data_IF_913538458282
#
_entry.id   IF_913538458282
#
_cell.length_a   1.000
_cell.length_b   1.000
_cell.length_c   1.000
_cell.angle_alpha   90.00
_cell.angle_beta   90.00
_cell.angle_gamma   90.00
#
_symmetry.space_group_name_H-M   'P 1'
#
loop_
_entity.id
_entity.type
_entity.pdbx_description
1 polymer ?
#
# COMPACT_ATOMS: atom_id res chain seq x y z
N UNK A 1 22.73 10.94 15.24
CA UNK A 1 21.57 11.11 14.82
C UNK A 1 21.28 9.91 15.18
N UNK A 2 19.73 9.77 16.13
CA UNK A 2 19.48 8.94 17.23
C UNK A 2 18.75 7.82 15.84
N UNK A 3 19.14 6.74 16.32
CA UNK A 3 18.19 5.24 15.42
C UNK A 3 16.77 5.79 15.69
N UNK A 4 16.27 6.33 16.63
CA UNK A 4 14.55 7.02 16.68
C UNK A 4 14.70 7.55 15.55
N UNK A 5 15.24 8.64 15.66
CA UNK A 5 14.92 9.45 14.23
C UNK A 5 14.80 8.93 13.20
N UNK A 6 16.01 8.46 13.03
CA UNK A 6 16.33 7.44 11.91
C UNK A 6 15.07 6.50 11.53
N UNK A 7 14.42 6.22 12.28
CA UNK A 7 13.38 4.75 11.94
C UNK A 7 11.79 5.47 11.74
N UNK A 8 11.84 6.88 12.18
CA UNK A 8 10.63 7.95 12.01
C UNK A 8 10.63 8.41 10.43
N UNK A 9 11.90 9.00 10.45
CA UNK A 9 12.07 9.25 8.94
C UNK A 9 12.03 8.20 7.77
N UNK A 10 12.33 6.69 8.11
CA UNK A 10 11.50 6.10 7.41
C UNK A 10 10.44 5.89 7.04
N UNK A 11 10.01 5.48 8.37
CA UNK A 11 8.70 5.34 8.18
C UNK A 11 7.24 6.59 7.41
N UNK A 12 7.96 7.65 7.79
CA UNK A 12 6.94 8.94 7.17
C UNK A 12 7.78 8.71 5.53
N UNK A 13 9.10 8.33 4.70
CA UNK A 13 8.96 8.07 3.51
C UNK A 13 8.59 6.93 3.00
N UNK A 14 8.46 5.74 3.83
CA UNK A 14 7.10 4.97 3.49
C UNK A 14 5.41 5.55 3.11
N UNK A 15 5.30 5.88 3.82
CA UNK A 15 3.80 6.97 3.81
C UNK A 15 3.64 7.50 2.87
N UNK A 16 4.90 8.22 2.55
CA UNK A 16 5.18 9.39 1.29
C UNK A 16 4.90 8.64 0.05
N UNK A 17 5.89 7.57 -0.21
CA UNK A 17 5.90 6.27 -1.24
C UNK A 17 4.55 6.02 -1.63
N UNK A 18 3.05 5.49 -0.20
CA UNK A 18 2.36 4.84 -0.25
C UNK A 18 1.59 5.63 -0.56
N UNK A 19 1.59 7.07 -0.62
CA UNK A 19 0.71 8.23 -1.06
C UNK A 19 0.90 7.96 -2.68
N UNK A 20 2.03 8.50 -2.81
CA UNK A 20 2.67 8.86 -4.19
C UNK A 20 2.37 7.23 -5.37
N UNK A 21 2.15 6.48 -4.66
CA UNK A 21 1.51 5.61 -5.67
C UNK A 21 0.32 5.29 -5.59
N UNK A 22 -0.35 5.42 -4.44
CA UNK A 22 -2.08 5.47 -4.71
C UNK A 22 -2.56 6.35 -5.39
N UNK A 23 -1.97 7.37 -5.77
CA UNK A 23 -2.04 8.64 -6.44
C UNK A 23 -1.92 7.96 -8.11
N UNK A 24 -0.34 8.11 -7.89
CA UNK A 24 -0.15 7.72 -9.50
C UNK A 24 -1.16 6.39 -9.84
N UNK A 25 -1.47 5.53 -9.07
CA UNK A 25 -2.47 4.47 -9.50
C UNK A 25 -3.96 4.84 -9.81
N UNK A 26 -4.22 5.87 -9.01
CA UNK A 26 -5.46 6.53 -9.25
C UNK A 26 -5.50 7.32 -10.39
N UNK A 27 -5.14 8.38 -10.73
CA UNK A 27 -4.33 8.77 -11.87
C UNK A 27 -4.49 7.95 -12.93
N UNK A 28 -3.77 7.25 -13.45
CA UNK A 28 -3.19 5.94 -14.37
C UNK A 28 -5.44 5.36 -14.54
N UNK A 29 -5.98 5.24 -13.34
CA UNK A 29 -7.26 4.50 -13.84
C UNK A 29 -8.17 5.71 -14.16
N UNK A 30 -8.40 6.65 -13.54
CA UNK A 30 -9.09 8.24 -14.21
C UNK A 30 -8.62 8.18 -15.55
N UNK A 31 -7.42 8.45 -16.12
CA UNK A 31 -7.20 8.27 -17.78
C UNK A 31 -7.68 7.00 -18.26
N UNK A 32 -8.48 5.80 -17.83
CA UNK A 32 -9.07 5.14 -18.40
C UNK A 32 -10.33 5.60 -18.73
N UNK A 33 -10.96 5.71 -20.14
CA UNK A 33 -12.46 5.76 -20.60
C UNK A 33 -13.52 5.02 -20.04
N UNK A 34 -13.49 4.80 -18.71
CA UNK A 34 -14.40 3.73 -18.17
C UNK A 34 -15.42 4.27 -16.88
N UNK A 35 -16.71 4.05 -17.80
CA UNK A 35 -18.20 4.74 -17.17
C UNK A 35 -17.93 3.49 -15.76
N UNK A 36 -18.28 4.41 -14.81
CA UNK A 36 -18.55 4.09 -13.43
C UNK A 36 -19.73 2.10 -13.35
N UNK A 37 -18.41 1.59 -13.08
CA UNK A 37 -19.11 0.07 -12.93
C UNK A 37 -20.51 0.18 -12.15
N UNK A 38 -21.04 -0.87 -12.53
CA UNK A 38 -22.52 -1.29 -11.74
C UNK A 38 -22.45 -1.54 -10.84
N UNK A 39 -21.12 -2.52 -10.39
CA UNK A 39 -21.31 -3.44 -9.12
C UNK A 39 -20.60 -2.37 -8.54
N UNK A 40 -20.01 -0.92 -8.55
CA UNK A 40 -19.72 0.17 -7.19
C UNK A 40 -20.93 0.62 -7.13
N UNK A 41 -21.29 0.81 -8.17
CA UNK A 41 -22.96 1.72 -7.81
C UNK A 41 -23.83 0.86 -6.84
N UNK A 42 -24.33 -0.03 -7.17
CA UNK A 42 -24.86 -0.71 -6.65
C UNK A 42 -24.30 -0.88 -4.94
N UNK A 43 -23.12 -1.35 -4.77
CA UNK A 43 -21.97 -1.39 -3.10
C UNK A 43 -21.87 0.12 -2.76
N UNK A 44 -22.13 0.74 -3.59
CA UNK A 44 -22.35 2.45 -2.57
C UNK A 44 -23.87 3.12 -2.21
N UNK A 45 -24.59 2.09 -2.83
CA UNK A 45 -26.05 2.66 -2.65
C UNK A 45 -26.40 2.14 -1.16
N UNK A 46 -26.07 0.55 -1.12
CA UNK A 46 -26.32 -0.36 -0.20
C UNK A 46 -25.60 0.42 0.96
N UNK A 47 -24.21 0.61 1.00
CA UNK A 47 -23.48 0.93 2.05
C UNK A 47 -24.36 2.21 2.30
N UNK A 48 -24.84 3.43 1.62
CA UNK A 48 -25.55 4.54 2.10
C UNK A 48 -26.86 4.14 3.10
N UNK A 49 -27.30 3.56 1.70
CA UNK A 49 -29.17 2.73 2.66
C UNK A 49 -28.93 2.07 3.67
N UNK A 50 -27.73 1.30 4.23
CA UNK A 50 -27.56 0.98 5.43
C UNK A 50 -26.92 1.82 6.71
N UNK A 51 -26.18 2.66 6.20
CA UNK A 51 -26.14 3.86 6.86
C UNK A 51 -27.00 4.91 7.10
N UNK A 52 -27.74 5.06 6.59
CA UNK A 52 -29.48 5.84 6.82
C UNK A 52 -28.96 7.33 6.11
N UNK A 53 -28.12 7.42 4.88
CA UNK A 53 -27.72 8.53 3.69
C UNK A 53 -28.16 8.33 2.77
N UNK A 54 -29.48 8.25 2.74
CA UNK A 54 -30.07 8.34 1.42
C UNK A 54 -30.06 8.81 0.18
N UNK A 55 -29.66 10.48 1.02
CA UNK A 55 -29.55 11.76 0.66
C UNK A 55 -28.42 11.60 -0.06
N UNK A 56 -27.12 10.94 -0.09
CA UNK A 56 -26.17 10.87 -0.83
C UNK A 56 -25.98 10.12 -1.84
N UNK A 57 -27.31 9.55 -2.24
CA UNK A 57 -27.50 8.84 -3.37
C UNK A 57 -27.90 9.20 -4.88
N UNK A 58 -27.59 10.77 -4.99
CA UNK A 58 -28.00 11.08 -6.11
C UNK A 58 -26.40 10.98 -7.19
N UNK A 59 -26.43 10.99 -8.43
CA UNK A 59 -25.52 10.35 -9.54
C UNK A 59 -23.94 11.62 -9.12
N UNK A 60 -24.35 12.92 -8.81
CA UNK A 60 -23.00 13.60 -8.64
C UNK A 60 -22.10 13.15 -7.53
N UNK A 61 -22.83 12.72 -6.47
CA UNK A 61 -22.33 12.19 -4.97
C UNK A 61 -21.77 10.96 -5.04
N UNK A 62 -22.10 10.33 -5.92
CA UNK A 62 -22.16 8.92 -6.34
C UNK A 62 -21.00 9.02 -6.83
N UNK A 63 -20.67 10.06 -8.15
CA UNK A 63 -19.12 9.64 -8.84
C UNK A 63 -18.02 10.00 -7.95
N UNK A 64 -18.27 11.20 -6.84
CA UNK A 64 -17.50 11.26 -5.60
C UNK A 64 -17.33 10.53 -4.62
N UNK A 65 -17.66 9.84 -4.12
CA UNK A 65 -17.80 8.71 -3.81
C UNK A 65 -17.16 7.06 -4.26
N UNK A 66 -17.72 6.88 -5.33
CA UNK A 66 -16.89 6.10 -6.33
C UNK A 66 -15.11 6.60 -6.53
N UNK A 67 -14.73 7.47 -6.72
CA UNK A 67 -13.64 8.00 -6.57
C UNK A 67 -12.95 7.70 -5.46
N UNK A 68 -13.41 8.36 -4.29
CA UNK A 68 -12.78 8.58 -2.68
C UNK A 68 -12.57 6.75 -2.41
N UNK A 69 -14.02 5.55 -2.94
CA UNK A 69 -13.72 4.18 -2.73
C UNK A 69 -12.21 3.71 -4.02
N UNK A 70 -11.83 4.33 -4.89
CA UNK A 70 -11.09 3.78 -5.79
C UNK A 70 -9.47 4.63 -5.17
N UNK A 71 -9.73 5.66 -4.53
CA UNK A 71 -8.70 5.89 -3.82
C UNK A 71 -8.51 5.14 -2.82
N UNK A 72 -9.08 4.68 -1.87
CA UNK A 72 -8.71 3.89 -0.44
C UNK A 72 -8.20 2.12 -1.70
N UNK A 73 -9.04 1.97 -2.51
CA UNK A 73 -8.46 0.68 -2.68
C UNK A 73 -7.05 1.04 -2.93
N UNK A 74 -6.88 2.18 -4.21
CA UNK A 74 -5.77 2.24 -4.56
C UNK A 74 -4.03 2.43 -2.87
N UNK A 75 -4.81 3.04 -2.24
CA UNK A 75 -4.27 3.62 -1.17
C UNK A 75 -3.99 1.79 0.07
N UNK A 76 -4.33 0.95 -0.07
CA UNK A 76 -4.55 -0.39 0.33
C UNK A 76 -3.34 -1.49 -0.37
N UNK A 77 -3.99 -1.55 -1.78
CA UNK A 77 -2.59 -2.08 -2.94
C UNK A 77 -1.56 -1.86 -2.64
N UNK A 78 -1.17 -0.27 -2.67
CA UNK A 78 0.03 0.60 -2.65
C UNK A 78 0.56 0.26 -1.60
N UNK A 79 -0.39 0.35 0.00
CA UNK A 79 0.45 -0.01 1.11
C UNK A 79 0.90 -1.56 1.65
N UNK A 80 0.09 -2.61 0.86
CA UNK A 80 0.10 -3.71 0.86
C UNK A 80 1.51 -3.87 -0.15
N UNK A 81 1.66 -3.61 -0.97
CA UNK A 81 3.08 -3.96 -1.98
C UNK A 81 3.70 -3.16 -0.83
N UNK A 82 3.52 -1.72 -0.17
CA UNK A 82 4.82 -1.44 0.28
C UNK A 82 5.60 -2.68 1.23
N UNK A 83 4.36 -3.18 2.18
CA UNK A 83 4.67 -4.07 3.06
C UNK A 83 5.40 -5.35 2.73
N UNK A 84 4.53 -6.32 1.77
CA UNK A 84 5.34 -7.23 1.34
C UNK A 84 7.25 -7.20 0.28
N UNK A 85 7.24 -5.59 -0.21
CA UNK A 85 8.46 -5.03 -0.15
C UNK A 85 9.78 -5.35 0.52
N UNK A 86 9.04 -4.03 2.00
CA UNK A 86 9.56 -4.02 2.85
C UNK A 86 10.08 -5.82 4.12
N UNK A 87 8.84 -6.48 3.67
CA UNK A 87 9.13 -7.90 4.47
C UNK A 87 10.23 -8.95 3.65
N UNK A 88 10.42 -8.42 2.28
CA UNK A 88 10.87 -9.64 1.34
C UNK A 88 11.90 -8.85 1.82
N UNK A 89 12.39 -7.55 1.46
CA UNK A 89 14.31 -7.29 1.61
C UNK A 89 14.77 -7.52 3.10
N UNK A 90 13.81 -7.45 4.20
CA UNK A 90 13.78 -7.88 5.47
C UNK A 90 14.55 -9.69 5.61
N UNK A 91 13.60 -10.51 4.60
CA UNK A 91 14.02 -11.63 4.44
C UNK A 91 15.39 -11.60 3.70
N UNK A 92 15.27 -11.32 2.87
CA UNK A 92 16.44 -10.86 1.71
C UNK A 92 18.01 -10.74 2.96
N UNK A 93 18.15 -9.93 3.53
CA UNK A 93 19.09 -9.02 4.57
C UNK A 93 19.39 -10.24 5.21
N UNK A 94 18.39 -11.06 6.23
CA UNK A 94 18.39 -12.05 7.31
C UNK A 94 19.30 -13.34 6.48
N UNK A 95 18.63 -13.28 5.33
CA UNK A 95 19.39 -14.89 4.72
C UNK A 95 21.34 -14.38 4.43
N UNK A 96 21.28 -12.88 3.81
CA UNK A 96 22.44 -12.37 3.37
C UNK A 96 23.31 -12.60 4.98
N UNK A 97 22.89 -11.70 6.13
CA UNK A 97 23.54 -11.34 7.07
C UNK A 97 24.35 -13.52 7.90
N UNK A 98 23.13 -14.19 8.18
CA UNK A 98 23.24 -15.45 8.20
C UNK A 98 24.49 -16.37 7.52
N UNK A 99 24.95 -16.08 5.77
CA UNK A 99 25.35 -16.72 4.92
C UNK A 99 26.86 -16.07 5.25
N UNK A 100 27.03 -14.58 5.65
CA UNK A 100 28.35 -14.06 6.02
C UNK A 100 29.02 -14.49 7.28
N UNK A 101 27.86 -14.62 8.09
CA UNK A 101 28.33 -15.01 9.47
C UNK A 101 29.04 -16.85 9.34
N UNK A 102 28.32 -17.48 8.58
CA UNK A 102 28.28 -18.67 8.03
C UNK A 102 30.17 -19.16 7.40
N UNK A 103 30.42 -18.07 6.69
CA UNK A 103 31.64 -17.92 5.86
C UNK A 103 32.62 -17.43 6.78
N UNK A 104 32.53 -16.60 7.65
CA UNK A 104 33.46 -16.08 8.93
C UNK A 104 33.89 -17.51 9.62
N UNK A 105 33.03 -18.24 10.39
CA UNK A 105 33.11 -19.51 11.16
C UNK A 105 34.08 -20.22 10.11
N UNK A 106 33.81 -20.33 9.01
CA UNK A 106 34.66 -21.25 8.04
C UNK A 106 36.26 -20.84 8.00
N UNK A 107 36.82 -19.49 7.49
CA UNK A 107 38.11 -19.25 7.49
C UNK A 107 38.66 -19.14 9.06
N UNK A 108 37.27 -19.00 10.50
CA UNK A 108 38.00 -18.77 11.57
C UNK A 108 38.72 -20.17 12.38
N UNK A 109 38.20 -21.09 11.67
CA UNK A 109 38.51 -23.10 11.96
C UNK A 109 38.77 -23.26 10.74
N UNK A 110 39.70 -23.46 10.16
CA UNK A 110 40.06 -24.15 9.22
C UNK A 110 40.41 -25.50 9.62
N UNK A 111 39.56 -26.40 9.43
CA UNK A 111 40.03 -28.07 9.80
C UNK A 111 41.31 -28.23 9.83
N UNK A 112 42.11 -28.93 10.14
CA UNK A 112 43.85 -29.55 10.35
C UNK A 112 43.62 -30.02 9.04
#
# INVERSE_FOLDING_TARGET
MNTIILRVLIVLAEIGVTVAAALGLLHAFLALPMNMPYEVDMFLRAILHASGNDELANPDDMEILALFLYLFVCLVIAGCAVLACNVALRRYLAKRAKMHSAGKKIKQNPSP
#
